data_IF_077498236765
#
_entry.id   IF_077498236765
#
_cell.length_a   1.000
_cell.length_b   1.000
_cell.length_c   1.000
_cell.angle_alpha   90.00
_cell.angle_beta   90.00
_cell.angle_gamma   90.00
#
_symmetry.space_group_name_H-M   'P 1'
#
loop_
_entity.id
_entity.type
_entity.pdbx_description
1 polymer ?
#
# COMPACT_ATOMS: atom_id res chain seq x y z
N UNK A 1 -24.45 3.17 17.53
CA UNK A 1 -22.94 2.19 16.99
C UNK A 1 -21.64 2.83 17.95
N UNK A 2 -21.54 1.32 18.44
CA UNK A 2 -20.33 0.83 19.74
C UNK A 2 -18.75 0.54 18.96
N UNK A 3 -18.49 1.10 19.99
CA UNK A 3 -16.37 1.07 19.57
C UNK A 3 -16.49 -0.16 19.03
N UNK A 4 -16.53 -1.37 19.67
CA UNK A 4 -16.95 -2.42 19.07
C UNK A 4 -16.66 -2.88 17.13
N UNK A 5 -17.26 -2.42 16.97
CA UNK A 5 -17.16 -2.12 15.36
C UNK A 5 -15.96 -1.77 14.62
N UNK A 6 -15.63 -0.92 15.33
CA UNK A 6 -13.96 -0.31 14.79
C UNK A 6 -12.96 -1.32 15.14
N UNK A 7 -12.69 -2.03 15.96
CA UNK A 7 -11.88 -3.55 17.02
C UNK A 7 -12.23 -4.40 15.58
N UNK A 8 -13.24 -4.59 14.70
CA UNK A 8 -13.25 -5.65 13.95
C UNK A 8 -12.28 -5.06 12.58
N UNK A 9 -11.97 -3.68 12.46
CA UNK A 9 -11.37 -3.25 11.43
C UNK A 9 -9.64 -2.97 11.69
N UNK A 10 -9.64 -4.15 12.81
CA UNK A 10 -8.03 -3.80 13.09
C UNK A 10 -6.90 -4.10 12.26
N UNK A 11 -7.13 -4.75 10.94
CA UNK A 11 -6.19 -4.86 9.58
C UNK A 11 -5.84 -3.68 8.71
N UNK A 12 -6.86 -3.27 8.60
CA UNK A 12 -7.39 -1.65 7.58
C UNK A 12 -6.94 -0.65 8.44
N UNK A 13 -7.09 -0.46 9.84
CA UNK A 13 -6.85 0.40 10.65
C UNK A 13 -5.53 0.27 10.99
N UNK A 14 -4.82 -0.26 11.40
CA UNK A 14 -3.13 -0.94 11.20
C UNK A 14 -2.38 -0.22 9.52
N UNK A 15 -3.14 -1.12 8.35
CA UNK A 15 -2.85 -0.31 7.66
C UNK A 15 -2.57 1.21 7.05
N UNK A 16 -4.07 1.70 7.40
CA UNK A 16 -3.92 3.28 7.44
C UNK A 16 -2.79 3.81 8.21
N UNK A 17 -2.67 3.61 9.44
CA UNK A 17 -2.27 3.96 10.57
C UNK A 17 -0.50 4.23 9.41
N UNK A 18 -0.36 2.80 9.41
CA UNK A 18 1.39 2.42 8.53
C UNK A 18 1.14 3.91 7.59
N UNK A 19 0.60 3.78 6.83
CA UNK A 19 0.32 4.55 5.56
C UNK A 19 0.52 6.27 5.87
N UNK A 20 -0.26 6.33 7.20
CA UNK A 20 -0.05 7.84 7.90
C UNK A 20 1.32 8.45 7.95
N UNK A 21 1.83 7.18 9.13
CA UNK A 21 3.04 7.37 9.59
C UNK A 21 3.90 7.69 8.19
N UNK A 22 3.96 6.71 7.02
CA UNK A 22 4.76 7.19 5.94
C UNK A 22 4.03 8.65 5.41
N UNK A 23 3.80 8.77 5.04
CA UNK A 23 3.08 10.53 4.44
C UNK A 23 3.87 11.13 5.50
N UNK A 24 3.51 11.20 6.59
CA UNK A 24 4.18 11.92 7.42
C UNK A 24 5.65 11.88 7.57
N UNK A 25 6.16 10.67 7.50
CA UNK A 25 7.55 10.99 7.32
C UNK A 25 8.48 11.18 6.03
N UNK A 26 7.62 11.03 4.76
CA UNK A 26 8.01 11.65 3.90
C UNK A 26 7.80 12.88 3.68
N UNK A 27 6.99 13.84 4.36
CA UNK A 27 6.76 15.39 4.08
C UNK A 27 7.90 15.66 4.73
N UNK A 28 7.81 15.38 6.38
CA UNK A 28 8.93 15.97 7.37
C UNK A 28 10.47 15.75 7.34
N UNK A 29 10.37 14.61 6.81
CA UNK A 29 12.03 13.81 6.72
C UNK A 29 12.85 14.69 6.36
N UNK A 30 13.79 14.53 7.37
CA UNK A 30 14.87 15.23 6.48
C UNK A 30 15.53 14.95 5.55
N UNK A 31 16.98 15.06 4.57
CA UNK A 31 17.22 14.57 3.69
C UNK A 31 17.81 13.35 4.03
N UNK A 32 18.72 13.35 5.35
CA UNK A 32 19.09 12.59 6.16
C UNK A 32 18.69 11.18 6.50
N UNK A 33 17.32 11.75 6.87
CA UNK A 33 16.24 10.56 7.49
C UNK A 33 15.69 9.89 6.48
N UNK A 34 15.39 10.49 5.37
CA UNK A 34 14.77 9.81 4.40
C UNK A 34 15.63 8.85 3.74
N UNK A 35 17.20 8.69 3.80
CA UNK A 35 18.02 7.27 3.33
C UNK A 35 17.05 6.14 4.50
N UNK A 36 16.80 6.29 5.25
CA UNK A 36 16.38 5.62 5.89
C UNK A 36 14.76 4.81 5.51
N UNK A 37 13.89 5.35 4.42
CA UNK A 37 13.03 5.57 4.30
C UNK A 37 12.25 3.97 4.04
N UNK A 38 12.48 3.43 2.83
CA UNK A 38 12.69 2.31 2.79
C UNK A 38 13.10 1.17 3.68
N UNK A 39 13.71 0.68 4.79
CA UNK A 39 13.96 -0.06 6.03
C UNK A 39 12.96 0.47 7.09
N UNK A 40 12.61 1.79 7.27
CA UNK A 40 11.20 2.21 8.30
C UNK A 40 9.95 1.65 7.54
N UNK A 41 9.79 1.70 6.33
CA UNK A 41 8.77 1.26 5.78
C UNK A 41 8.30 -0.20 5.55
N UNK A 42 9.71 -0.90 5.79
CA UNK A 42 10.02 -2.66 6.12
C UNK A 42 9.28 -2.93 7.08
N UNK A 43 10.17 -2.14 8.16
CA UNK A 43 9.69 -2.68 9.64
C UNK A 43 8.39 -1.94 10.15
N UNK A 44 7.72 -1.29 9.34
CA UNK A 44 6.42 -0.73 9.81
C UNK A 44 5.91 -1.79 9.25
N UNK A 45 5.72 -2.03 7.81
CA UNK A 45 5.09 -3.41 7.43
C UNK A 45 4.74 -4.59 8.03
N UNK A 46 5.93 -4.99 8.34
CA UNK A 46 6.74 -6.19 9.06
C UNK A 46 5.58 -6.17 10.39
N UNK A 47 5.79 -5.27 11.26
CA UNK A 47 5.13 -4.75 12.39
C UNK A 47 3.82 -4.89 12.32
N UNK A 48 2.99 -4.21 10.73
CA UNK A 48 1.61 -4.75 10.76
C UNK A 48 1.12 -6.14 10.75
N UNK A 49 2.02 -6.86 10.16
CA UNK A 49 1.79 -8.03 9.39
C UNK A 49 1.95 -9.06 10.58
N UNK A 50 2.64 -8.61 11.82
CA UNK A 50 2.74 -9.68 12.70
C UNK A 50 1.44 -9.20 13.85
N UNK A 51 1.31 -8.14 13.42
CA UNK A 51 0.20 -8.24 14.77
C UNK A 51 -1.19 -8.44 14.00
N UNK A 52 -1.62 -8.37 12.75
CA UNK A 52 -2.63 -9.29 12.67
C UNK A 52 -2.31 -10.71 11.86
N UNK A 53 -1.11 -11.51 12.64
CA UNK A 53 -0.93 -13.12 12.40
C UNK A 53 -1.89 -13.49 13.06
N UNK A 54 -2.68 -13.42 14.43
CA UNK A 54 -3.84 -14.35 14.53
C UNK A 54 -5.12 -13.53 14.04
N UNK A 55 -5.66 -14.77 13.47
CA UNK A 55 -6.85 -14.36 12.43
C UNK A 55 -8.22 -13.99 13.59
N UNK A 56 -9.18 -12.81 13.57
CA UNK A 56 -9.89 -11.94 14.02
C UNK A 56 -11.07 -13.55 14.00
N UNK A 57 -11.97 -13.72 15.16
CA UNK A 57 -13.27 -14.48 14.83
C UNK A 57 -14.06 -13.66 13.86
N UNK A 58 -15.37 -14.71 13.61
CA UNK A 58 -16.16 -14.30 12.77
C UNK A 58 -17.21 -13.00 13.58
N UNK A 59 -16.98 -11.65 12.75
CA UNK A 59 -17.98 -10.81 13.16
C UNK A 59 -18.24 -9.76 12.07
N UNK A 60 -19.69 -9.12 11.99
CA UNK A 60 -20.35 -8.58 11.59
C UNK A 60 -20.31 -6.94 11.91
N UNK A 61 -19.75 -6.01 11.02
CA UNK A 61 -19.76 -4.63 11.28
C UNK A 61 -20.74 -3.88 10.33
N UNK A 62 -21.13 -2.73 10.70
CA UNK A 62 -21.97 -1.68 9.92
C UNK A 62 -23.16 -2.34 9.16
N UNK A 63 -23.96 -2.73 9.68
CA UNK A 63 -25.25 -3.94 9.56
C UNK A 63 -24.98 -4.54 7.78
N UNK A 64 -23.92 -5.63 8.43
CA UNK A 64 -23.27 -6.46 7.50
C UNK A 64 -22.53 -6.24 6.21
N UNK A 65 -22.46 -5.13 6.45
CA UNK A 65 -21.46 -4.36 5.06
C UNK A 65 -20.49 -5.04 5.16
N UNK A 66 -19.56 -5.02 6.31
CA UNK A 66 -17.96 -5.38 6.49
C UNK A 66 -18.50 -6.74 7.21
N UNK A 67 -17.82 -7.71 6.48
CA UNK A 67 -17.73 -9.05 7.19
C UNK A 67 -16.26 -9.04 7.42
N UNK A 68 -15.98 -9.98 8.79
CA UNK A 68 -14.65 -10.22 9.12
C UNK A 68 -14.57 -12.18 9.21
N UNK A 69 -14.06 -12.39 9.00
CA UNK A 69 -14.02 -13.68 9.07
C UNK A 69 -12.77 -14.83 9.33
N UNK A 70 -12.43 -16.11 9.89
CA UNK A 70 -10.93 -16.27 9.98
C UNK A 70 -10.37 -16.47 8.38
N UNK A 71 -10.90 -16.99 7.62
CA UNK A 71 -10.68 -17.16 6.34
C UNK A 71 -9.84 -16.13 5.47
N UNK A 72 -10.66 -14.75 5.81
CA UNK A 72 -10.49 -13.61 5.47
C UNK A 72 -9.18 -13.67 6.17
N UNK A 73 -9.03 -13.24 6.89
CA UNK A 73 -8.14 -12.75 7.78
C UNK A 73 -6.20 -13.78 7.15
N UNK A 74 -6.65 -15.04 7.25
CA UNK A 74 -5.89 -15.88 6.40
C UNK A 74 -4.92 -15.22 5.00
N UNK A 75 -6.52 -15.04 4.15
CA UNK A 75 -5.83 -14.56 3.17
C UNK A 75 -5.23 -13.22 2.95
N UNK A 76 -5.88 -12.17 3.81
CA UNK A 76 -5.17 -10.76 4.51
C UNK A 76 -3.13 -11.22 4.74
N UNK A 77 -3.11 -12.17 5.81
CA UNK A 77 -1.58 -12.77 5.98
C UNK A 77 -1.07 -13.07 4.77
N UNK A 78 -1.49 -13.94 3.54
CA UNK A 78 -1.10 -14.02 2.62
C UNK A 78 -0.51 -13.15 1.78
N UNK A 79 -1.43 -11.82 1.67
CA UNK A 79 -1.42 -11.26 0.64
C UNK A 79 -0.23 -10.44 1.28
N UNK A 80 -0.12 -9.88 2.96
CA UNK A 80 0.74 -8.79 3.47
C UNK A 80 1.99 -9.84 2.82
N UNK A 81 2.41 -11.33 3.65
CA UNK A 81 3.62 -11.79 3.58
C UNK A 81 3.86 -11.81 1.74
N UNK A 82 3.29 -11.76 1.01
CA UNK A 82 3.69 -11.13 -0.84
C UNK A 82 4.03 -9.81 -0.72
N UNK A 83 3.29 -9.22 -0.21
CA UNK A 83 3.94 -7.35 0.31
C UNK A 83 5.25 -7.27 0.29
N UNK A 84 5.30 -7.95 1.46
CA UNK A 84 6.88 -7.92 1.96
C UNK A 84 7.66 -8.27 1.43
N UNK A 85 7.51 -9.21 0.66
CA UNK A 85 8.69 -9.84 -0.52
C UNK A 85 8.86 -8.94 -1.36
N UNK A 86 8.02 -8.13 -1.45
CA UNK A 86 7.88 -7.50 -3.09
C UNK A 86 8.59 -6.26 -2.00
N UNK A 87 8.27 -5.89 -1.31
CA UNK A 87 8.69 -4.77 -0.61
C UNK A 87 10.42 -5.15 -0.55
N UNK A 88 10.91 -5.83 -0.20
CA UNK A 88 12.47 -6.48 0.17
C UNK A 88 12.89 -6.54 -1.08
N UNK A 89 12.55 -6.96 -2.45
CA UNK A 89 13.11 -7.29 -3.51
C UNK A 89 13.20 -5.78 -4.28
N UNK A 90 12.30 -4.68 -3.58
CA UNK A 90 12.28 -3.42 -4.41
C UNK A 90 13.09 -2.55 -3.79
N UNK A 91 14.18 -2.81 -3.06
CA UNK A 91 15.30 -2.44 -2.35
C UNK A 91 15.81 -1.47 -3.31
N UNK A 92 17.28 -2.02 -4.28
CA UNK A 92 17.67 -1.51 -5.43
C UNK A 92 16.79 -0.22 -6.21
N UNK A 93 15.36 -0.74 -6.62
CA UNK A 93 15.01 0.33 -7.53
C UNK A 93 14.45 1.56 -6.53
N UNK A 94 14.12 1.26 -5.99
CA UNK A 94 13.49 2.33 -5.10
C UNK A 94 14.48 3.27 -4.38
N UNK A 95 15.33 2.92 -4.18
CA UNK A 95 16.34 3.59 -3.79
C UNK A 95 17.44 4.15 -5.44
N UNK A 96 17.25 4.07 -6.63
CA UNK A 96 17.47 4.56 -7.20
C UNK A 96 17.25 6.02 -7.79
N UNK A 97 18.08 7.00 -8.32
CA UNK A 97 17.64 8.53 -8.12
C UNK A 97 16.93 8.98 -9.14
N UNK A 98 16.28 7.66 -9.83
CA UNK A 98 14.67 7.60 -10.85
C UNK A 98 13.77 8.16 -9.60
N UNK A 99 13.71 7.13 -8.64
CA UNK A 99 12.81 6.85 -7.25
C UNK A 99 12.67 7.51 -6.62
N UNK A 100 14.00 7.76 -6.04
CA UNK A 100 14.34 8.40 -4.66
C UNK A 100 13.14 9.32 -4.22
N UNK A 101 13.05 10.45 -5.14
CA UNK A 101 12.26 11.84 -4.87
C UNK A 101 10.78 11.60 -4.72
N UNK A 102 10.13 10.55 -5.55
CA UNK A 102 8.92 9.49 -5.72
C UNK A 102 8.82 8.99 -4.89
N UNK A 103 9.15 8.10 -3.78
CA UNK A 103 9.42 6.79 -3.16
C UNK A 103 8.09 6.61 -2.19
N UNK A 104 8.15 8.51 -1.66
CA UNK A 104 6.67 7.77 -0.71
C UNK A 104 5.58 8.01 -1.55
N UNK A 105 5.21 8.30 -2.85
CA UNK A 105 4.35 7.83 -3.57
C UNK A 105 3.96 6.52 -4.16
N UNK A 106 5.09 5.99 -4.07
CA UNK A 106 5.28 4.40 -4.36
C UNK A 106 5.02 3.90 -3.34
N UNK A 107 5.06 4.07 -2.37
CA UNK A 107 4.77 3.24 -1.00
C UNK A 107 2.65 3.51 -1.08
N UNK A 108 2.76 4.75 -1.06
CA UNK A 108 1.26 4.65 -0.77
C UNK A 108 0.20 4.16 -1.79
N UNK A 109 0.77 4.71 -2.94
CA UNK A 109 -0.46 3.68 -3.78
C UNK A 109 0.10 2.20 -4.06
N UNK A 110 1.21 1.23 -3.62
CA UNK A 110 0.99 0.32 -3.14
C UNK A 110 -0.04 -0.33 -2.20
N UNK A 111 0.46 0.75 -1.00
CA UNK A 111 -0.77 -0.10 0.63
C UNK A 111 -1.62 0.46 0.32
N UNK A 112 -2.39 1.59 -0.87
CA UNK A 112 -4.04 1.85 -1.05
C UNK A 112 -4.26 0.60 -1.88
N UNK A 113 -3.60 0.39 -2.77
CA UNK A 113 -4.38 -1.09 -3.85
C UNK A 113 -4.03 -2.34 -3.06
N UNK A 114 -3.08 -2.38 -1.61
CA UNK A 114 -3.55 -3.37 -0.83
C UNK A 114 -4.41 -3.39 0.09
N UNK A 115 -5.23 -1.98 0.61
CA UNK A 115 -5.83 -1.49 1.32
C UNK A 115 -7.50 -2.20 0.44
N UNK A 116 -7.42 -1.82 -0.35
CA UNK A 116 -8.36 -1.70 -1.52
C UNK A 116 -8.85 -3.81 -1.25
N UNK A 117 -7.91 -4.35 -1.26
CA UNK A 117 -7.75 -5.66 -1.45
C UNK A 117 -8.51 -6.41 -0.46
N UNK A 118 -8.16 -5.40 0.77
CA UNK A 118 -8.79 -6.25 2.23
C UNK A 118 -10.00 -5.47 2.20
N UNK A 119 -11.11 -4.55 1.63
CA UNK A 119 -12.33 -4.57 1.31
C UNK A 119 -13.15 -4.99 0.67
N UNK A 120 -12.57 -5.59 -0.53
CA UNK A 120 -12.74 -6.65 -0.72
C UNK A 120 -13.07 -8.42 -0.20
N UNK A 121 -11.93 -8.59 0.54
CA UNK A 121 -12.00 -9.92 1.17
C UNK A 121 -12.87 -9.73 2.53
N UNK A 122 -13.27 -8.67 2.98
CA UNK A 122 -14.05 -8.11 3.66
C UNK A 122 -15.88 -7.98 3.49
N UNK A 123 -15.49 -7.65 1.96
CA UNK A 123 -16.83 -7.03 1.70
C UNK A 123 -18.05 -8.31 2.06
N UNK A 124 -19.20 -7.93 3.32
CA UNK A 124 -20.11 -8.40 3.13
C UNK A 124 -21.45 -8.07 2.18
N UNK A 125 -21.26 -6.65 0.98
CA UNK A 125 -22.40 -6.13 -0.13
C UNK A 125 -21.73 -6.11 -0.74
N UNK A 126 -22.29 -5.75 -2.54
CA UNK A 126 -21.82 -5.42 -3.81
C UNK A 126 -20.93 -4.01 -3.21
N UNK A 127 -21.58 -3.19 -2.39
CA UNK A 127 -20.96 -1.92 -2.70
C UNK A 127 -20.18 -1.62 -1.90
N UNK A 128 -19.34 -2.10 -0.62
CA UNK A 128 -18.18 -2.34 -0.11
C UNK A 128 -16.87 -3.28 -1.26
N UNK A 129 -17.22 -4.20 -1.72
CA UNK A 129 -16.72 -4.96 -2.90
C UNK A 129 -16.25 -4.41 -4.00
N UNK A 130 -17.48 -3.49 -4.12
CA UNK A 130 -17.32 -2.31 -5.32
C UNK A 130 -16.04 -1.19 -5.47
N UNK A 131 -16.17 -0.68 -3.67
CA UNK A 131 -15.35 0.28 -3.75
C UNK A 131 -14.21 0.06 -3.36
N UNK A 132 -14.08 -1.46 -3.05
CA UNK A 132 -12.62 -2.44 -2.74
C UNK A 132 -11.89 -2.10 -3.83
N UNK A 133 -12.57 -2.90 -5.13
CA UNK A 133 -12.27 -3.19 -6.51
C UNK A 133 -11.58 -1.48 -7.36
N UNK A 134 -12.17 -0.57 -6.69
CA UNK A 134 -11.70 0.92 -7.09
C UNK A 134 -10.28 1.09 -6.34
N UNK A 135 -10.48 0.88 -5.21
CA UNK A 135 -9.11 1.58 -4.41
C UNK A 135 -7.72 0.31 -4.72
N UNK A 136 -8.58 -0.84 -5.44
CA UNK A 136 -6.99 -1.40 -6.05
C UNK A 136 -6.85 -1.09 -7.11
N UNK A 137 -7.96 -1.20 -8.04
CA UNK A 137 -7.47 -1.47 -9.31
C UNK A 137 -6.40 0.28 -9.89
N UNK A 138 -7.75 1.11 -9.30
CA UNK A 138 -6.70 2.66 -10.01
C UNK A 138 -5.20 2.78 -9.59
N UNK A 139 -5.12 2.47 -8.11
CA UNK A 139 -3.59 2.82 -7.57
C UNK A 139 -2.46 1.97 -8.05
N UNK A 140 -3.06 0.40 -8.30
CA UNK A 140 -2.18 -0.82 -9.18
C UNK A 140 -2.18 0.18 -11.04
N UNK A 141 -3.19 0.66 -11.78
CA UNK A 141 -2.94 0.95 -12.63
C UNK A 141 -2.03 2.14 -12.61
N UNK A 142 -2.32 2.98 -11.73
CA UNK A 142 -0.93 4.29 -11.64
C UNK A 142 0.56 3.52 -11.39
N UNK A 143 0.56 2.50 -10.82
CA UNK A 143 1.62 1.98 -10.22
C UNK A 143 2.62 1.18 -11.76
N UNK A 144 2.02 0.57 -12.62
CA UNK A 144 1.97 0.23 -13.66
C UNK A 144 2.49 1.28 -14.51
N UNK A 145 2.34 2.23 -14.29
CA UNK A 145 2.54 3.18 -15.07
C UNK A 145 3.90 4.21 -14.42
N UNK A 146 4.19 3.96 -13.14
CA UNK A 146 5.22 4.95 -12.48
C UNK A 146 6.82 4.89 -12.92
N UNK A 147 6.84 3.91 -14.00
CA UNK A 147 8.64 4.41 -14.62
C UNK A 147 8.25 4.45 -16.12
N UNK A 148 6.91 4.93 -16.84
CA UNK A 148 6.98 5.01 -18.04
C UNK A 148 7.50 6.28 -18.51
N UNK A 149 7.93 7.29 -17.35
CA UNK A 149 7.62 8.96 -17.59
C UNK A 149 9.25 8.89 -18.00
N UNK A 150 10.40 8.10 -17.59
CA UNK A 150 11.62 8.17 -17.68
C UNK A 150 11.95 7.60 -19.33
N UNK A 151 11.36 6.56 -20.04
CA UNK A 151 11.68 6.65 -21.38
C UNK A 151 10.99 7.79 -22.34
N UNK A 152 10.11 8.24 -22.28
CA UNK A 152 9.84 9.70 -22.78
C UNK A 152 10.06 11.15 -22.92
N UNK A 153 11.05 11.08 -21.74
CA UNK A 153 12.24 12.17 -21.13
C UNK A 153 13.50 11.80 -22.40
N UNK A 154 14.24 10.64 -22.52
CA UNK A 154 15.06 10.66 -22.75
C UNK A 154 15.19 10.38 -24.62
N UNK A 155 13.45 10.17 -25.03
CA UNK A 155 13.26 9.72 -26.26
C UNK A 155 13.24 11.46 -27.20
N UNK A 156 12.99 12.51 -26.14
CA UNK A 156 12.65 14.11 -26.15
C UNK A 156 14.70 14.27 -26.34
N UNK A 157 15.47 14.37 -25.40
CA UNK A 157 16.67 14.24 -25.63
C UNK A 157 17.85 14.07 -26.80
N UNK A 158 17.11 12.62 -27.56
CA UNK A 158 17.70 12.05 -28.56
C UNK A 158 17.80 12.85 -30.28
N UNK A 159 16.32 13.51 -30.04
CA UNK A 159 16.00 13.82 -31.25
C UNK A 159 16.29 15.63 -31.01
N UNK A 160 16.77 16.47 -30.23
CA UNK A 160 18.03 17.43 -30.99
C UNK A 160 18.76 17.06 -31.74
N UNK A 161 18.86 17.97 -33.20
CA UNK A 161 19.54 17.35 -33.91
C UNK A 161 20.55 18.76 -33.47
N UNK A 162 21.98 18.05 -33.18
CA UNK A 162 23.37 19.18 -33.22
C UNK A 162 23.35 19.91 -34.76
N UNK A 163 22.74 21.55 -34.43
CA UNK A 163 23.22 22.16 -35.62
C UNK A 163 24.49 22.67 -35.31
N UNK A 164 25.12 22.58 -36.43
CA UNK A 164 26.75 22.66 -37.00
C UNK A 164 26.52 24.59 -36.90
#
# INVERSE_FOLDING_TARGET
MGYSNFLFLKEELSLIAVMLILLVYDLFGSQKSLKYFHPVACVLFLAHTLLNLFPAGTAEAFGGMYVCTPIGSIVKTILNTGTLIVLLQAYNWVNSESVLIRRGEFYLILFSSLLGMYFMISAGNFLLFFIGLETASIPMAVLSAFDKYKHQLSLIHISEPTRP
#
